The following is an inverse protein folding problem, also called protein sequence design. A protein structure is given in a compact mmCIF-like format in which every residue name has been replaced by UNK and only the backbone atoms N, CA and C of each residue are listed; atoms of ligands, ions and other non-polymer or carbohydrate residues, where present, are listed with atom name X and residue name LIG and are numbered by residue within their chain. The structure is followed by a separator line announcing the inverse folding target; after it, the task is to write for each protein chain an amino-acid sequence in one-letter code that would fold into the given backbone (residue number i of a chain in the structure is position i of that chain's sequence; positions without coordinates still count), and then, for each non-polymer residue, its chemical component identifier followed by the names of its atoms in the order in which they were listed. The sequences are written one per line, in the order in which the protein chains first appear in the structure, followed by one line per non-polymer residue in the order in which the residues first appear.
data_IF_305576054762
#
_entry.id   IF_305576054762
#
_cell.length_a   1.000
_cell.length_b   1.000
_cell.length_c   1.000
_cell.angle_alpha   90.00
_cell.angle_beta   90.00
_cell.angle_gamma   90.00
#
_symmetry.space_group_name_H-M   'P 1'
#
loop_
_entity.id
_entity.type
_entity.pdbx_description
1 polymer ?
#
# COMPACT_ATOMS: atom_id res chain seq x y z
N UNK A 1 21.37 -11.78 -13.67
CA UNK A 1 20.78 -11.18 -14.32
C UNK A 1 20.74 -9.96 -13.74
N UNK A 2 20.38 -8.68 -14.47
CA UNK A 2 20.07 -7.36 -13.77
C UNK A 2 18.99 -7.37 -13.19
N UNK A 3 18.04 -6.65 -12.21
CA UNK A 3 17.43 -6.57 -11.34
C UNK A 3 16.85 -4.99 -11.81
N UNK A 4 17.96 -4.44 -12.76
CA UNK A 4 17.88 -2.95 -13.28
C UNK A 4 17.00 -3.23 -14.92
N UNK A 5 17.20 -4.48 -15.67
CA UNK A 5 16.34 -4.83 -16.56
C UNK A 5 15.50 -5.30 -16.97
N UNK A 6 15.06 -5.91 -15.32
CA UNK A 6 13.58 -6.37 -14.98
C UNK A 6 12.86 -5.14 -14.70
N UNK A 7 13.13 -4.46 -14.18
CA UNK A 7 12.42 -2.86 -14.15
C UNK A 7 12.01 -2.31 -15.65
N UNK A 8 13.24 -2.17 -16.22
CA UNK A 8 12.98 -1.25 -17.57
C UNK A 8 11.95 -2.33 -18.53
N UNK A 9 11.60 -3.29 -18.36
CA UNK A 9 10.79 -4.65 -18.45
C UNK A 9 9.35 -4.16 -18.18
N UNK A 10 9.49 -4.17 -16.74
CA UNK A 10 8.28 -4.04 -16.54
C UNK A 10 7.87 -2.68 -16.82
N UNK A 11 8.75 -1.05 -17.11
CA UNK A 11 8.37 0.03 -17.14
C UNK A 11 7.61 0.02 -18.67
N UNK A 12 7.61 -1.20 -19.86
CA UNK A 12 7.53 -1.30 -21.50
C UNK A 12 6.45 -2.11 -21.03
N UNK A 13 5.75 -2.74 -19.84
CA UNK A 13 4.52 -3.63 -19.46
C UNK A 13 4.15 -2.98 -19.06
N UNK A 14 3.88 -1.31 -18.55
CA UNK A 14 3.19 -0.71 -17.79
C UNK A 14 2.86 0.40 -19.06
N UNK A 15 3.20 0.49 -19.83
CA UNK A 15 3.41 1.44 -21.11
C UNK A 15 1.85 0.65 -22.34
N UNK A 16 2.01 -0.55 -21.74
CA UNK A 16 0.94 -0.96 -23.23
C UNK A 16 -0.34 -1.41 -22.59
N UNK A 17 -0.49 -1.34 -21.38
CA UNK A 17 -1.80 -1.67 -20.66
C UNK A 17 -2.49 -0.71 -20.15
N UNK A 18 -1.75 0.69 -19.39
CA UNK A 18 -2.16 1.58 -18.84
C UNK A 18 -1.61 3.33 -19.15
N UNK A 19 -1.13 2.85 -20.23
CA UNK A 19 -0.17 4.16 -21.23
C UNK A 19 -0.14 5.24 -20.65
N UNK A 20 -0.37 6.47 -20.68
CA UNK A 20 -0.66 7.67 -20.04
C UNK A 20 -1.71 8.15 -19.09
N UNK A 21 -2.95 7.26 -19.28
CA UNK A 21 -3.94 7.28 -18.24
C UNK A 21 -3.74 7.29 -17.10
N UNK A 22 -2.99 5.80 -16.94
CA UNK A 22 -2.07 4.94 -15.66
C UNK A 22 -1.12 5.08 -15.29
N UNK A 23 -0.65 4.95 -14.24
CA UNK A 23 0.78 4.73 -13.69
C UNK A 23 0.99 3.38 -12.97
N UNK A 24 2.78 2.84 -12.97
CA UNK A 24 3.01 1.61 -12.24
C UNK A 24 3.43 1.49 -11.11
N UNK A 25 4.07 0.71 -10.26
CA UNK A 25 4.82 0.33 -9.54
C UNK A 25 5.12 -0.70 -8.92
N UNK A 26 6.50 -0.67 -9.02
CA UNK A 26 7.09 -2.00 -8.23
C UNK A 26 7.77 -1.94 -6.61
N UNK A 27 6.96 -2.33 -5.90
CA UNK A 27 6.81 -2.33 -4.45
C UNK A 27 7.44 -4.10 -3.72
N UNK A 28 7.35 -4.10 -2.72
CA UNK A 28 7.83 -5.25 -2.05
C UNK A 28 9.62 -5.32 -1.48
N UNK A 29 10.25 -6.74 -1.71
CA UNK A 29 11.29 -6.50 -1.20
C UNK A 29 12.36 -6.10 -2.14
N UNK A 30 12.58 -6.14 -3.35
CA UNK A 30 13.59 -5.53 -4.82
C UNK A 30 13.16 -3.91 -4.54
N UNK A 31 12.14 -3.29 -4.07
CA UNK A 31 11.76 -1.84 -3.79
C UNK A 31 12.31 -1.37 -2.26
N UNK A 32 12.06 -2.45 -1.48
CA UNK A 32 12.84 -2.14 0.10
C UNK A 32 14.36 -2.49 0.04
N UNK A 33 15.02 -2.85 -1.07
CA UNK A 33 16.69 -3.48 -0.69
C UNK A 33 16.45 -4.74 -0.24
N UNK A 34 15.58 -5.44 0.15
CA UNK A 34 15.66 -6.36 1.05
C UNK A 34 15.67 -7.72 -0.14
N UNK A 35 15.58 -7.57 -1.14
CA UNK A 35 14.97 -8.84 -1.98
C UNK A 35 16.91 -9.31 -2.44
N UNK A 36 16.42 -10.60 -2.43
CA UNK A 36 17.66 -11.42 -3.31
C UNK A 36 17.54 -11.96 -4.73
N UNK A 37 18.41 -12.16 -4.84
CA UNK A 37 18.59 -11.92 -6.51
C UNK A 37 17.30 -12.78 -7.45
N UNK A 38 16.58 -13.98 -6.77
CA UNK A 38 15.74 -14.66 -7.04
C UNK A 38 13.97 -14.19 -6.56
N UNK A 39 14.26 -13.34 -5.57
CA UNK A 39 12.70 -12.41 -5.18
C UNK A 39 12.09 -12.09 -6.39
N UNK A 40 10.45 -12.53 -6.26
CA UNK A 40 9.91 -11.82 -7.47
C UNK A 40 9.73 -10.63 -6.91
N UNK A 41 9.24 -10.18 -8.48
CA UNK A 41 8.99 -8.12 -8.56
C UNK A 41 7.93 -7.93 -8.57
N UNK A 42 7.54 -7.49 -7.15
CA UNK A 42 5.41 -7.25 -7.07
C UNK A 42 5.09 -5.93 -8.01
N UNK A 43 4.43 -6.11 -8.67
CA UNK A 43 3.97 -5.25 -9.53
C UNK A 43 2.32 -4.70 -9.77
N UNK A 44 2.31 -3.27 -9.37
CA UNK A 44 0.83 -3.08 -9.70
C UNK A 44 1.04 -1.79 -10.72
N UNK A 45 -0.10 -2.10 -11.74
CA UNK A 45 -0.64 -0.78 -12.69
C UNK A 45 -1.78 -0.66 -12.23
N UNK A 46 -1.77 0.89 -12.32
CA UNK A 46 -3.27 1.30 -11.65
C UNK A 46 -3.71 2.30 -12.98
N UNK A 47 -4.88 2.51 -13.33
CA UNK A 47 -5.83 3.18 -14.64
C UNK A 47 -7.17 3.25 -13.98
N UNK A 48 -7.66 4.17 -14.90
CA UNK A 48 -8.83 4.30 -14.81
C UNK A 48 -9.98 3.44 -15.04
N UNK A 49 -9.71 2.55 -15.54
CA UNK A 49 -11.04 1.80 -16.10
C UNK A 49 -10.43 0.40 -15.88
N UNK A 50 -11.02 -0.94 -15.32
CA UNK A 50 -11.15 -2.75 -15.25
C UNK A 50 -10.29 -3.18 -16.43
N UNK A 51 -9.16 -3.93 -16.58
CA UNK A 51 -9.20 -4.55 -17.32
C UNK A 51 -9.66 -5.18 -18.10
N UNK A 52 -10.25 -5.61 -19.24
CA UNK A 52 -10.89 -6.86 -20.09
C UNK A 52 -10.47 -7.61 -19.40
N UNK A 53 -10.76 -8.67 -19.23
CA UNK A 53 -10.61 -10.61 -18.57
C UNK A 53 -9.04 -11.10 -19.56
N UNK A 54 -9.96 -10.91 -20.93
CA UNK A 54 -8.73 -11.19 -22.32
C UNK A 54 -7.32 -10.45 -21.83
N UNK A 55 -7.39 -8.99 -21.56
CA UNK A 55 -6.16 -8.57 -21.33
C UNK A 55 -5.15 -8.48 -19.97
N UNK A 56 -6.08 -8.90 -19.07
CA UNK A 56 -5.65 -9.07 -17.61
C UNK A 56 -4.98 -10.37 -17.77
N UNK A 57 -5.47 -11.67 -18.71
CA UNK A 57 -4.61 -12.73 -19.00
C UNK A 57 -3.68 -12.46 -19.66
N UNK A 58 -3.22 -11.32 -20.83
CA UNK A 58 -2.55 -11.15 -21.31
C UNK A 58 -0.99 -10.52 -20.39
N UNK A 59 -1.00 -9.00 -19.56
CA UNK A 59 -0.77 -8.82 -18.48
C UNK A 59 -0.24 -10.16 -17.57
N UNK A 60 -0.56 -10.69 -17.08
CA UNK A 60 -0.40 -11.95 -16.16
C UNK A 60 0.66 -12.74 -16.74
N UNK A 61 0.78 -13.17 -17.88
CA UNK A 61 1.62 -13.76 -19.11
C UNK A 61 2.66 -13.31 -19.36
N UNK A 62 2.55 -11.89 -19.50
CA UNK A 62 3.76 -11.14 -19.47
C UNK A 62 4.72 -11.14 -18.08
N UNK A 63 4.25 -10.93 -17.33
CA UNK A 63 4.60 -10.60 -16.21
C UNK A 63 5.41 -12.19 -15.64
N UNK A 64 4.76 -13.30 -15.65
CA UNK A 64 5.54 -14.51 -15.50
C UNK A 64 6.54 -14.52 -16.84
N UNK A 65 6.21 -14.29 -17.94
CA UNK A 65 7.48 -14.18 -18.45
C UNK A 65 8.76 -13.24 -18.35
N UNK A 66 8.64 -12.16 -17.79
CA UNK A 66 9.38 -11.33 -17.47
C UNK A 66 9.88 -12.12 -15.98
N UNK A 67 9.10 -12.62 -15.26
CA UNK A 67 9.94 -13.24 -13.99
C UNK A 67 10.69 -14.33 -14.59
N UNK A 68 10.25 -15.15 -15.31
CA UNK A 68 11.12 -16.34 -16.02
C UNK A 68 12.02 -16.28 -17.15
N UNK A 69 12.15 -14.85 -17.51
CA UNK A 69 12.89 -14.65 -18.78
C UNK A 69 14.52 -14.21 -17.17
N UNK A 70 14.47 -13.50 -16.44
CA UNK A 70 15.14 -12.73 -15.41
C UNK A 70 15.56 -14.18 -14.32
N UNK A 71 15.12 -15.06 -14.27
CA UNK A 71 15.24 -15.94 -12.75
C UNK A 71 14.41 -15.84 -11.44
N UNK A 72 13.59 -14.93 -11.87
CA UNK A 72 12.69 -14.67 -10.29
C UNK A 72 11.65 -15.45 -10.16
N UNK A 73 11.60 -15.46 -8.84
CA UNK A 73 10.25 -17.06 -8.14
C UNK A 73 9.27 -16.34 -8.54
N UNK A 74 8.03 -17.03 -8.85
CA UNK A 74 6.60 -16.65 -9.36
C UNK A 74 5.80 -17.41 -7.98
N UNK A 75 5.65 -15.89 -7.30
CA UNK A 75 4.62 -15.64 -5.95
C UNK A 75 3.21 -15.98 -5.93
N UNK A 76 2.69 -17.03 -5.95
CA UNK A 76 1.12 -17.69 -6.50
C UNK A 76 0.22 -17.44 -4.99
N UNK A 77 0.79 -16.77 -3.92
CA UNK A 77 0.07 -16.91 -2.98
C UNK A 77 -1.17 -16.02 -2.79
N UNK A 78 -1.28 -14.97 -3.53
CA UNK A 78 -2.03 -13.59 -3.99
C UNK A 78 -2.33 -14.33 -5.70
N UNK A 79 -3.21 -14.64 -5.81
CA UNK A 79 -3.38 -14.40 -7.28
C UNK A 79 -3.38 -12.89 -7.92
N UNK A 80 -2.59 -12.83 -9.36
CA UNK A 80 -1.85 -11.67 -10.22
C UNK A 80 -3.55 -11.13 -10.18
N UNK A 81 -4.75 -11.58 -10.74
CA UNK A 81 -5.61 -11.04 -10.79
C UNK A 81 -6.09 -9.98 -9.96
N UNK A 82 -5.58 -10.58 -8.48
CA UNK A 82 -5.89 -9.76 -7.31
C UNK A 82 -5.08 -8.51 -7.21
N UNK A 83 -3.38 -8.58 -7.23
CA UNK A 83 -2.27 -8.06 -6.90
C UNK A 83 -2.15 -6.79 -8.48
N UNK A 84 -2.19 -7.74 -9.90
CA UNK A 84 -1.29 -6.80 -10.83
C UNK A 84 -1.91 -5.56 -11.40
N UNK A 85 -3.19 -5.27 -11.33
CA UNK A 85 -4.06 -4.11 -11.46
C UNK A 85 -5.02 -3.82 -10.02
N UNK A 86 -5.21 -2.60 -10.76
CA UNK A 86 -6.14 -1.74 -9.94
C UNK A 86 -6.57 -0.41 -10.54
N UNK A 87 -7.48 0.00 -10.58
CA UNK A 87 -8.14 1.50 -10.79
C UNK A 87 -8.25 2.36 -9.64
N UNK A 88 -8.50 3.36 -10.28
CA UNK A 88 -8.33 4.75 -9.97
C UNK A 88 -9.85 4.34 -8.05
N UNK A 89 -10.97 3.48 -8.90
CA UNK A 89 -12.21 3.16 -7.33
C UNK A 89 -11.57 2.63 -6.32
N UNK A 90 -10.55 1.64 -6.92
CA UNK A 90 -9.94 0.60 -5.69
C UNK A 90 -8.55 1.43 -5.08
N UNK A 91 -7.74 2.80 -5.67
CA UNK A 91 -7.28 3.28 -4.86
C UNK A 91 -7.87 4.60 -3.98
N UNK A 92 -9.03 4.67 -4.45
CA UNK A 92 -9.96 5.36 -3.29
C UNK A 92 -10.29 4.34 -2.26
N UNK A 93 -10.99 3.50 -2.75
CA UNK A 93 -11.46 2.34 -1.75
C UNK A 93 -10.53 2.16 -0.61
N UNK A 94 -9.31 1.73 -1.13
CA UNK A 94 -7.94 1.54 -0.53
C UNK A 94 -7.33 2.94 0.50
N UNK A 95 -7.67 4.02 0.28
CA UNK A 95 -7.47 5.55 1.04
C UNK A 95 -8.44 5.57 2.46
N UNK A 96 -9.70 5.29 1.40
CA UNK A 96 -11.28 5.70 2.27
C UNK A 96 -10.61 4.60 3.24
N UNK A 97 -10.07 3.41 3.47
CA UNK A 97 -9.80 2.48 4.62
C UNK A 97 -10.94 1.43 4.95
N UNK A 98 -11.71 1.39 3.58
CA UNK A 98 -12.75 0.60 3.17
C UNK A 98 -12.39 -0.66 3.43
N UNK A 99 -10.94 -1.25 3.45
CA UNK A 99 -10.18 -2.82 4.03
C UNK A 99 -10.23 -3.67 5.09
N UNK A 100 -10.68 -2.72 6.17
CA UNK A 100 -10.71 -2.48 7.63
C UNK A 100 -12.57 -2.97 7.98
N UNK A 101 -12.92 -3.76 8.59
CA UNK A 101 -13.60 -4.02 9.76
C UNK A 101 -14.20 -2.68 10.65
N UNK A 102 -15.13 -2.13 10.53
CA UNK A 102 -15.74 -1.30 11.97
C UNK A 102 -16.76 -1.96 12.68
N UNK A 103 -16.10 -1.39 14.12
CA UNK A 103 -16.90 -1.97 15.41
C UNK A 103 -17.24 -0.69 16.21
N UNK A 104 -18.78 -0.33 16.14
CA UNK A 104 -18.99 0.60 16.60
C UNK A 104 -18.07 2.33 15.72
N UNK A 105 -17.94 2.21 14.30
CA UNK A 105 -17.18 3.12 13.78
C UNK A 105 -15.83 3.16 14.02
N UNK A 106 -15.38 2.32 14.97
CA UNK A 106 -14.02 2.22 15.21
C UNK A 106 -13.35 1.07 14.24
N UNK A 107 -12.15 1.57 13.89
CA UNK A 107 -11.68 0.63 12.46
C UNK A 107 -10.87 -0.46 13.36
N UNK A 108 -10.83 -1.62 13.05
CA UNK A 108 -10.65 -3.22 13.30
C UNK A 108 -9.55 -3.31 12.25
N UNK A 109 -8.27 -3.70 12.81
CA UNK A 109 -7.36 -3.92 11.71
C UNK A 109 -6.49 -5.35 12.66
N UNK A 110 -7.23 -6.58 11.52
CA UNK A 110 -7.16 -8.09 11.95
C UNK A 110 -5.36 -8.42 11.70
N UNK A 111 -5.13 -9.31 12.08
CA UNK A 111 -3.67 -9.85 11.57
C UNK A 111 -3.83 -10.39 10.04
N UNK A 112 -2.87 -10.96 8.79
CA UNK A 112 -3.11 -11.51 8.04
C UNK A 112 -3.32 -13.10 8.28
N UNK A 113 -4.33 -13.78 7.45
CA UNK A 113 -4.92 -15.17 7.46
C UNK A 113 -4.15 -16.03 6.10
N UNK A 114 -3.29 -16.99 6.65
CA UNK A 114 -2.56 -17.47 5.91
C UNK A 114 -3.48 -18.86 4.47
N UNK A 115 -4.62 -17.67 4.18
CA UNK A 115 -5.74 -18.73 3.48
C UNK A 115 -5.86 -17.97 2.11
N UNK A 116 -6.15 -19.17 1.61
CA UNK A 116 -6.60 -18.59 -0.16
C UNK A 116 -7.41 -17.37 -0.24
N UNK A 117 -8.28 -18.08 0.23
CA UNK A 117 -9.69 -16.84 0.62
C UNK A 117 -9.95 -15.52 0.90
N UNK A 118 -9.16 -15.50 1.65
CA UNK A 118 -8.79 -14.45 2.85
C UNK A 118 -7.15 -12.95 1.93
N UNK A 119 -5.99 -14.08 1.39
CA UNK A 119 -5.25 -13.53 0.72
C UNK A 119 -6.02 -12.72 -0.98
N UNK A 120 -7.18 -13.68 -1.46
CA UNK A 120 -7.69 -12.66 -2.50
C UNK A 120 -8.90 -12.31 -2.10
N UNK A 121 -9.51 -11.90 -1.46
CA UNK A 121 -10.39 -11.17 -0.45
C UNK A 121 -10.38 -9.75 -1.60
N UNK A 122 -10.95 -8.88 -1.88
CA UNK A 122 -11.31 -7.19 -2.31
C UNK A 122 -10.24 -6.54 -1.00
N UNK A 123 -10.47 -7.21 0.28
CA UNK A 123 -10.12 -6.09 1.37
C UNK A 123 -8.71 -6.19 1.85
N UNK A 124 -8.77 -7.76 1.35
CA UNK A 124 -6.57 -7.82 0.82
C UNK A 124 -5.98 -7.19 -0.01
N UNK A 125 -6.41 -7.23 -1.28
CA UNK A 125 -6.15 -6.48 -2.41
C UNK A 125 -6.22 -4.88 -2.41
N UNK A 126 -7.07 -4.41 -1.29
CA UNK A 126 -7.07 -2.75 -1.00
C UNK A 126 -5.82 -2.90 0.10
N UNK A 127 -5.71 -3.56 1.24
CA UNK A 127 -4.42 -3.23 2.39
C UNK A 127 -2.78 -3.45 1.27
N UNK A 128 -3.30 -4.33 0.07
CA UNK A 128 -1.97 -4.64 -0.55
C UNK A 128 -1.67 -3.47 -1.29
N UNK A 129 -2.65 -2.78 -2.01
CA UNK A 129 -2.15 -1.54 -2.48
C UNK A 129 -2.38 -0.47 -1.74
N UNK A 130 -2.75 -0.01 -0.66
CA UNK A 130 -2.59 0.70 0.00
C UNK A 130 -0.72 0.75 0.68
N UNK A 131 -0.61 -0.50 1.20
CA UNK A 131 1.20 -0.23 1.28
C UNK A 131 2.01 -0.40 -0.06
N UNK A 132 1.63 -0.55 -1.20
CA UNK A 132 2.03 -0.29 -2.33
C UNK A 132 2.47 1.18 -2.48
N UNK A 133 1.50 2.05 -2.01
CA UNK A 133 1.42 3.49 -2.30
C UNK A 133 2.32 3.92 -1.22
N UNK A 134 2.37 3.71 -0.09
CA UNK A 134 2.87 4.02 1.30
C UNK A 134 4.22 3.53 2.08
N UNK A 135 4.54 2.43 1.39
CA UNK A 135 5.71 1.36 1.61
C UNK A 135 6.97 1.82 0.41
N UNK A 136 8.23 1.69 0.44
CA UNK A 136 9.56 1.78 -0.45
C UNK A 136 9.02 1.37 -1.96
N UNK A 137 8.56 1.85 -2.94
CA UNK A 137 8.08 1.53 -4.05
C UNK A 137 9.10 2.29 -4.98
N UNK A 138 9.38 1.60 -6.41
CA UNK A 138 9.95 2.21 -7.73
C UNK A 138 8.68 2.25 -8.51
N UNK A 139 8.48 3.73 -8.95
CA UNK A 139 7.69 5.04 -9.96
C UNK A 139 8.24 4.08 -11.10
N UNK A 140 7.27 3.49 -11.80
CA UNK A 140 7.93 2.65 -13.26
C UNK A 140 7.67 3.79 -14.44
N UNK A 141 6.84 5.15 -13.79
CA UNK A 141 6.28 6.09 -14.54
C UNK A 141 4.76 6.21 -15.33
N UNK A 142 4.42 7.59 -15.73
CA UNK A 142 2.84 7.11 -16.27
C UNK A 142 2.34 8.70 -15.66
N UNK A 143 1.42 9.02 -15.70
CA UNK A 143 0.80 10.05 -14.84
C UNK A 143 1.15 10.55 -13.70
N UNK A 144 2.25 11.04 -13.56
CA UNK A 144 2.85 11.62 -12.26
C UNK A 144 1.91 12.24 -11.38
N UNK A 145 1.00 13.40 -11.69
CA UNK A 145 0.09 14.21 -11.30
C UNK A 145 -0.65 13.28 -10.45
N UNK A 146 -1.11 12.12 -11.17
CA UNK A 146 -2.37 11.22 -10.58
C UNK A 146 -1.52 10.46 -9.31
N UNK A 147 -0.43 9.98 -9.58
CA UNK A 147 0.13 9.37 -8.48
C UNK A 147 0.82 9.94 -7.26
N UNK A 148 1.41 11.11 -7.56
CA UNK A 148 1.44 12.11 -6.37
C UNK A 148 0.32 12.64 -5.35
N UNK A 149 -0.75 12.66 -5.99
CA UNK A 149 -2.53 12.52 -5.16
C UNK A 149 -2.63 11.30 -4.59
N UNK A 150 -2.52 10.33 -5.36
CA UNK A 150 -3.05 9.25 -4.54
C UNK A 150 -1.92 8.34 -3.37
N UNK A 151 -0.40 8.92 -4.13
CA UNK A 151 0.28 8.46 -2.79
C UNK A 151 0.47 9.70 -1.17
N UNK A 152 -0.30 10.81 -1.93
CA UNK A 152 -0.52 11.99 -0.72
C UNK A 152 -2.09 11.33 -0.01
N UNK A 153 -2.82 11.49 -0.64
CA UNK A 153 -4.16 10.41 -0.15
C UNK A 153 -3.83 9.09 0.68
N UNK A 154 -2.81 8.45 0.48
CA UNK A 154 -2.30 7.00 1.04
C UNK A 154 -1.62 7.50 2.02
N UNK A 155 -0.65 8.12 2.34
CA UNK A 155 -0.18 8.58 3.37
C UNK A 155 -0.96 9.32 4.82
N UNK A 156 -1.68 10.61 4.31
CA UNK A 156 -2.82 10.61 4.87
C UNK A 156 -3.82 9.49 5.60
N UNK A 157 -4.43 8.33 4.69
CA UNK A 157 -5.01 7.17 5.58
C UNK A 157 -4.41 6.36 5.93
N UNK A 158 -3.20 6.05 5.66
CA UNK A 158 -1.83 5.46 6.69
C UNK A 158 -1.91 6.38 8.08
N UNK A 159 -1.62 7.50 8.24
CA UNK A 159 -1.65 8.54 9.56
C UNK A 159 -3.27 7.84 10.19
N UNK A 160 -4.38 8.44 9.28
CA UNK A 160 -5.25 8.14 9.59
C UNK A 160 -5.83 6.60 10.83
N UNK A 161 -5.66 5.80 10.07
CA UNK A 161 -5.40 4.28 10.68
C UNK A 161 -4.53 4.30 11.38
N UNK A 162 -3.64 4.26 11.29
CA UNK A 162 -2.31 4.55 12.81
C UNK A 162 -3.55 5.07 14.14
N UNK A 163 -3.44 6.36 13.71
CA UNK A 163 -4.58 7.33 15.04
C UNK A 163 -5.84 6.38 15.57
N UNK A 164 -6.06 5.70 14.48
CA UNK A 164 -7.38 5.09 14.80
C UNK A 164 -7.19 3.73 15.83
N UNK A 165 -6.08 3.17 15.60
CA UNK A 165 -5.39 2.12 16.23
C UNK A 165 -4.77 2.38 17.70
N UNK A 166 -4.51 3.80 18.03
CA UNK A 166 -3.62 4.07 19.37
C UNK A 166 -5.39 4.26 20.46
N UNK A 167 -5.64 4.17 21.33
CA UNK A 167 -6.44 4.28 22.09
C UNK A 167 -6.17 5.74 22.24
N UNK A 168 -5.07 6.09 22.96
CA UNK A 168 -4.69 7.29 23.82
C UNK A 168 -5.21 8.46 23.02
N UNK A 169 -5.74 9.74 23.60
CA UNK A 169 -5.89 10.71 22.84
C UNK A 169 -4.82 11.78 22.82
N UNK A 170 -3.51 11.73 23.48
CA UNK A 170 -2.53 12.10 23.15
C UNK A 170 -1.38 11.11 23.03
N UNK A 171 -0.78 11.08 21.65
CA UNK A 171 0.13 9.85 21.47
C UNK A 171 1.83 10.84 21.07
N UNK A 172 2.51 9.98 20.64
CA UNK A 172 3.55 9.99 20.16
C UNK A 172 3.68 9.39 19.16
N UNK A 173 4.47 9.67 18.40
CA UNK A 173 5.26 9.02 17.36
C UNK A 173 5.47 7.70 17.51
N UNK A 174 5.88 7.41 18.30
CA UNK A 174 6.70 5.89 18.49
C UNK A 174 5.45 5.05 19.10
N UNK A 175 4.16 5.26 19.12
CA UNK A 175 2.98 4.92 19.51
C UNK A 175 1.99 4.81 18.15
N UNK A 176 2.17 5.48 17.48
CA UNK A 176 1.74 5.23 15.90
C UNK A 176 1.84 4.60 14.90
N UNK A 177 3.69 4.78 15.08
CA UNK A 177 4.28 3.71 14.49
C UNK A 177 3.89 2.20 14.74
N UNK A 178 3.89 2.30 15.95
CA UNK A 178 4.13 0.94 16.96
C UNK A 178 2.66 0.00 16.62
N UNK A 179 1.73 1.01 16.16
CA UNK A 179 0.14 0.69 15.93
C UNK A 179 -0.02 -0.01 14.79
N UNK A 180 0.69 0.78 13.65
CA UNK A 180 0.90 -0.13 12.86
C UNK A 180 2.03 -1.09 12.04
N UNK A 181 3.05 -1.32 12.84
CA UNK A 181 3.83 -2.33 12.71
C UNK A 181 3.54 -3.56 13.54
N UNK A 182 2.64 -3.20 14.50
CA UNK A 182 2.51 -5.25 15.13
C UNK A 182 1.20 -4.52 15.94
N UNK A 183 0.67 -5.57 16.25
CA UNK A 183 -0.41 -5.87 17.22
C UNK A 183 -0.03 -7.27 18.03
N UNK A 184 -1.10 -7.68 19.07
CA UNK A 184 -0.89 -8.64 20.49
C UNK A 184 -0.31 -9.91 20.01
N UNK A 185 -0.79 -10.03 18.49
CA UNK A 185 -0.52 -11.82 18.02
C UNK A 185 0.38 -11.63 16.53
N UNK A 186 0.53 -10.38 16.34
CA UNK A 186 1.50 -10.29 14.90
C UNK A 186 2.21 -8.59 14.61
N UNK A 187 2.81 -9.22 13.80
CA UNK A 187 3.71 -7.93 13.55
C UNK A 187 4.44 -8.10 11.89
N UNK A 188 4.73 -6.91 11.37
CA UNK A 188 5.15 -7.00 10.27
C UNK A 188 4.40 -7.43 8.86
N UNK A 189 4.80 -8.50 7.77
CA UNK A 189 3.86 -8.94 7.01
C UNK A 189 2.95 -9.89 7.32
N UNK A 190 2.93 -10.34 9.04
CA UNK A 190 1.53 -11.08 9.46
C UNK A 190 0.41 -9.95 9.89
N UNK A 191 0.98 -8.90 9.61
CA UNK A 191 -0.47 -7.51 10.21
C UNK A 191 -0.99 -6.42 9.35
N UNK A 192 0.07 -5.41 8.94
CA UNK A 192 0.02 -4.55 7.98
C UNK A 192 0.88 -4.21 7.06
N UNK A 193 2.09 -5.15 6.89
CA UNK A 193 3.16 -5.21 6.20
C UNK A 193 4.20 -4.17 6.54
N UNK A 194 4.19 -3.48 7.08
CA UNK A 194 5.33 -2.22 7.98
C UNK A 194 5.87 -2.73 8.86
N UNK A 195 7.39 -2.60 8.33
CA UNK A 195 9.03 -2.52 9.40
C UNK A 195 9.01 -0.91 10.47
N UNK A 196 8.86 -0.68 11.40
CA UNK A 196 9.41 0.10 12.17
C UNK A 196 11.20 0.40 11.73
N UNK A 197 10.79 2.18 10.72
CA UNK A 197 11.90 2.24 10.11
C UNK A 197 11.90 3.78 9.35
N UNK A 198 12.94 4.18 9.25
CA UNK A 198 12.82 5.97 8.73
C UNK A 198 11.76 6.53 7.46
N UNK A 199 11.77 5.28 6.58
CA UNK A 199 10.38 5.29 5.69
C UNK A 199 8.85 5.25 5.85
N UNK A 200 8.93 4.37 7.03
CA UNK A 200 7.65 4.31 7.79
C UNK A 200 7.24 5.55 8.32
N UNK A 201 8.05 6.29 9.46
CA UNK A 201 8.22 7.28 10.16
C UNK A 201 7.97 8.83 9.55
N UNK A 202 8.72 8.94 7.87
CA UNK A 202 8.44 9.79 7.17
C UNK A 202 7.36 9.81 6.33
N UNK A 203 6.70 8.57 6.14
CA UNK A 203 5.67 8.82 5.86
C UNK A 203 4.21 8.77 6.72
N UNK A 204 4.30 8.30 7.91
CA UNK A 204 3.37 9.12 8.81
C UNK A 204 3.36 10.45 8.93
N UNK A 205 4.57 10.68 8.77
CA UNK A 205 4.91 12.37 9.68
C UNK A 205 4.35 13.45 8.58
N UNK A 206 4.18 12.60 7.19
CA UNK A 206 3.75 13.86 5.89
C UNK A 206 2.06 13.53 5.84
N UNK A 207 1.96 12.25 6.28
CA UNK A 207 0.36 11.85 6.87
C UNK A 207 -0.29 12.73 8.00
N UNK A 208 0.38 12.72 9.10
CA UNK A 208 0.02 13.55 10.10
C UNK A 208 0.27 15.39 9.81
N UNK A 209 1.06 15.50 8.77
CA UNK A 209 1.46 17.00 8.59
C UNK A 209 0.09 17.55 7.81
N UNK A 210 -0.58 16.74 6.90
CA UNK A 210 -1.95 17.02 6.48
C UNK A 210 -3.04 16.97 7.00
N UNK A 211 -3.28 16.06 7.89
CA UNK A 211 -4.47 16.06 8.93
C UNK A 211 -4.30 17.38 10.08
N UNK A 212 -3.18 17.76 10.32
CA UNK A 212 -2.80 18.72 10.84
C UNK A 212 -3.16 20.00 10.19
N UNK A 213 -2.47 20.09 9.09
CA UNK A 213 -3.00 21.48 8.01
C UNK A 213 -4.82 21.74 7.88
N UNK A 214 -5.20 20.42 7.93
CA UNK A 214 -6.60 20.38 7.83
C UNK A 214 -7.53 20.35 8.95
N UNK A 215 -6.44 20.60 10.11
CA UNK A 215 -7.64 20.79 11.61
C UNK A 215 -7.74 19.61 12.36
N UNK A 216 -7.63 18.12 11.87
CA UNK A 216 -7.95 16.69 12.33
C UNK A 216 -7.03 16.43 13.63
N UNK A 217 -6.15 16.97 13.94
CA UNK A 217 -5.10 16.90 14.76
C UNK A 217 -4.14 17.70 15.65
N UNK A 218 -3.51 18.07 16.64
CA UNK A 218 -3.22 19.28 17.35
C UNK A 218 -1.55 18.72 17.57
N UNK A 219 -0.62 19.69 17.01
CA UNK A 219 0.43 19.82 18.47
C UNK A 219 0.39 20.26 19.27
N UNK A 220 1.21 19.67 20.20
CA UNK A 220 1.28 20.02 21.46
C UNK A 220 2.21 20.24 22.29
N UNK A 221 3.50 19.91 21.73
CA UNK A 221 5.30 20.10 21.87
C UNK A 221 6.02 19.46 21.04
N UNK A 222 5.60 19.51 19.43
CA UNK A 222 6.15 19.17 18.73
C UNK A 222 6.99 17.62 18.74
N UNK A 223 6.50 17.00 20.24
CA UNK A 223 6.61 14.98 20.44
C UNK A 223 5.48 14.26 20.23
N UNK A 224 4.10 15.50 20.62
CA UNK A 224 2.88 15.20 21.44
C UNK A 224 2.05 15.50 20.39
N UNK A 225 0.90 14.36 19.61
CA UNK A 225 0.00 14.55 18.80
C UNK A 225 -1.44 14.18 19.99
N UNK A 226 -2.61 15.60 19.77
CA UNK A 226 -3.97 15.36 20.52
C UNK A 226 -4.58 15.32 19.37
N UNK A 227 -5.54 13.94 19.91
CA UNK A 227 -6.69 13.18 19.02
C UNK A 227 -7.66 14.42 19.02
N UNK A 228 -9.00 14.25 18.40
CA UNK A 228 -10.24 14.69 18.64
C UNK A 228 -11.22 14.40 19.91
N UNK A 229 -11.29 14.41 20.66
CA UNK A 229 -12.33 14.09 21.88
C UNK A 229 -13.74 13.75 21.17
N UNK A 230 -14.59 14.40 20.69
CA UNK A 230 -15.95 14.22 20.25
C UNK A 230 -16.37 13.82 19.18
N UNK A 231 -15.44 13.60 17.75
CA UNK A 231 -15.58 13.22 16.71
C UNK A 231 -16.12 11.60 16.97
N UNK A 232 -17.47 11.20 16.51
CA UNK A 232 -17.33 9.32 15.77
C UNK A 232 -16.52 9.79 15.04
N UNK A 233 -15.75 8.55 14.17
CA UNK A 233 -14.42 8.32 13.77
C UNK A 233 -15.00 8.10 11.81
N UNK A 234 -16.19 9.00 11.85
CA UNK A 234 -16.25 10.07 10.29
C UNK A 234 -14.98 10.37 9.40
N UNK A 235 -14.14 9.77 9.32
CA UNK A 235 -12.71 9.01 8.90
C UNK A 235 -13.15 8.55 7.81
#
# INVERSE_FOLDING_TARGET
MSILAAVEQACRIRGDYVGRQGYGLVYGSHAAGTGTPTSDLDLVLIGPEQLPATRMGQLIAEVCALHHRFGLTLDTEVAYETKLFATFDDVHNAVALRCFDRDDGTIRAVPVVAEPEFLNSHRFGARLLLNALTSPHIFLGGNTTRYRVHQQEAEAALARLALALVPDTVVSMADISRAVVCCASAAGKDFLGYDDGAHLRSTLARGLGELMAEGFISDIDGTHIRKPTDRPQEI
#
